data_IF_460564826432
#
_entry.id   IF_460564826432
#
_cell.length_a   1.000
_cell.length_b   1.000
_cell.length_c   1.000
_cell.angle_alpha   90.00
_cell.angle_beta   90.00
_cell.angle_gamma   90.00
#
_symmetry.space_group_name_H-M   'P 1'
#
loop_
_entity.id
_entity.type
_entity.pdbx_description
1 polymer ?
#
# COMPACT_ATOMS: atom_id res chain seq x y z
N UNK A 1 10.47 -25.88 -34.11
CA UNK A 1 10.69 -24.36 -33.55
C UNK A 1 9.32 -23.98 -33.07
N UNK A 2 9.03 -23.83 -31.72
CA UNK A 2 7.98 -23.47 -31.57
C UNK A 2 8.22 -22.18 -30.67
N UNK A 3 8.07 -21.15 -30.94
CA UNK A 3 8.06 -19.75 -30.38
C UNK A 3 6.91 -19.78 -29.77
N UNK A 4 7.37 -20.12 -28.24
CA UNK A 4 6.38 -20.04 -27.07
C UNK A 4 6.39 -18.73 -26.64
N UNK A 5 5.61 -17.65 -27.73
CA UNK A 5 5.67 -16.74 -27.25
C UNK A 5 5.12 -16.20 -25.47
N UNK A 6 6.02 -16.20 -24.74
CA UNK A 6 5.70 -15.64 -23.21
C UNK A 6 4.72 -14.61 -23.05
N UNK A 7 3.71 -15.14 -22.89
CA UNK A 7 1.90 -14.07 -22.94
C UNK A 7 2.16 -14.00 -21.33
N UNK A 8 3.26 -12.85 -20.98
CA UNK A 8 2.85 -12.51 -19.55
C UNK A 8 1.94 -11.47 -19.74
N UNK A 9 0.36 -11.86 -18.91
CA UNK A 9 -0.14 -11.65 -19.09
C UNK A 9 -0.48 -10.22 -18.26
N UNK A 10 -0.31 -9.38 -18.81
CA UNK A 10 -0.56 -7.79 -18.21
C UNK A 10 -1.06 -7.82 -16.90
N UNK A 11 -1.36 -7.40 -16.05
CA UNK A 11 -2.43 -7.28 -14.92
C UNK A 11 -2.89 -5.92 -15.38
N UNK A 12 -4.00 -5.29 -15.13
CA UNK A 12 -4.44 -4.14 -15.30
C UNK A 12 -4.70 -3.09 -13.91
N UNK A 13 -4.76 -2.12 -14.04
CA UNK A 13 -4.95 -1.66 -12.84
C UNK A 13 -5.82 -1.99 -11.77
N UNK A 14 -6.98 -3.06 -12.12
CA UNK A 14 -7.71 -3.56 -10.80
C UNK A 14 -7.37 -4.68 -10.52
N UNK A 15 -6.45 -5.77 -10.97
CA UNK A 15 -5.95 -6.68 -10.84
C UNK A 15 -4.63 -6.04 -9.63
N UNK A 16 -4.25 -5.13 -10.26
CA UNK A 16 -3.07 -4.60 -9.17
C UNK A 16 -3.38 -4.05 -7.90
N UNK A 17 -4.70 -2.90 -8.15
CA UNK A 17 -5.07 -2.56 -6.90
C UNK A 17 -5.52 -3.77 -5.80
N UNK A 18 -6.25 -5.06 -6.59
CA UNK A 18 -6.61 -6.22 -5.74
C UNK A 18 -5.17 -6.73 -5.26
N UNK A 19 -4.44 -7.17 -5.38
CA UNK A 19 -2.96 -7.71 -5.60
C UNK A 19 -2.77 -6.74 -4.23
N UNK A 20 -2.81 -6.16 -4.50
CA UNK A 20 -2.07 -4.70 -3.23
C UNK A 20 -3.05 -4.55 -1.99
N UNK A 21 -4.57 -4.93 -2.24
CA UNK A 21 -5.18 -4.84 -0.89
C UNK A 21 -5.20 -6.20 -0.36
N UNK A 22 -5.14 -7.35 -1.20
CA UNK A 22 -4.38 -8.83 -0.64
C UNK A 22 -3.35 -9.06 0.23
N UNK A 23 -2.36 -7.62 0.12
CA UNK A 23 -0.68 -7.80 0.67
C UNK A 23 -1.28 -7.40 1.85
N UNK A 24 -1.89 -6.07 2.01
CA UNK A 24 -2.87 -5.64 3.49
C UNK A 24 -3.37 -6.56 4.26
N UNK A 25 -4.53 -6.98 3.68
CA UNK A 25 -5.11 -8.10 4.47
C UNK A 25 -4.15 -9.08 5.09
N UNK A 26 -3.45 -9.39 3.97
CA UNK A 26 -2.70 -10.44 4.88
C UNK A 26 -1.78 -10.09 6.32
N UNK A 27 -1.25 -9.00 5.76
CA UNK A 27 -0.28 -7.51 7.37
C UNK A 27 -1.12 -7.54 7.92
N UNK A 28 -2.42 -7.31 7.58
CA UNK A 28 -3.24 -7.32 8.94
C UNK A 28 -3.78 -8.82 9.69
N UNK A 29 -3.87 -9.44 8.92
CA UNK A 29 -4.26 -10.32 9.64
C UNK A 29 -2.66 -11.62 10.53
N UNK A 30 -1.54 -10.96 9.92
CA UNK A 30 -0.79 -11.11 11.14
C UNK A 30 0.03 -10.25 12.44
N UNK A 31 -0.50 -9.27 12.18
CA UNK A 31 -0.52 -7.65 13.21
C UNK A 31 -1.12 -8.79 14.06
N UNK A 32 -2.76 -8.68 14.17
CA UNK A 32 -3.43 -9.09 14.68
C UNK A 32 -2.87 -10.33 15.69
N UNK A 33 -2.38 -11.27 14.48
CA UNK A 33 -2.05 -12.48 15.51
C UNK A 33 -0.72 -12.21 16.90
N UNK A 34 -0.19 -11.16 15.83
CA UNK A 34 1.43 -10.96 16.96
C UNK A 34 1.17 -9.58 18.14
N UNK A 35 0.14 -8.93 17.97
CA UNK A 35 -0.54 -7.93 18.53
C UNK A 35 -0.53 -8.30 20.46
N UNK A 36 -0.86 -9.39 20.73
CA UNK A 36 -0.52 -9.93 22.24
C UNK A 36 0.94 -9.75 22.79
N UNK A 37 1.36 -9.86 22.09
CA UNK A 37 3.35 -9.84 22.11
C UNK A 37 3.79 -8.57 22.47
N UNK A 38 3.06 -7.56 22.00
CA UNK A 38 3.00 -5.92 22.50
C UNK A 38 2.25 -5.30 24.03
N UNK A 39 1.77 -6.32 24.18
CA UNK A 39 0.71 -6.25 25.89
C UNK A 39 1.80 -7.06 26.80
N UNK A 40 3.00 -7.66 26.63
CA UNK A 40 3.86 -8.12 27.20
C UNK A 40 4.81 -7.21 28.39
N UNK A 41 4.83 -7.65 29.42
CA UNK A 41 5.65 -5.84 30.33
C UNK A 41 7.44 -6.68 29.30
N UNK A 42 8.12 -5.79 29.87
CA UNK A 42 9.39 -5.40 29.05
C UNK A 42 10.11 -6.74 29.84
N UNK A 43 10.43 -7.80 29.08
CA UNK A 43 11.67 -8.99 29.12
C UNK A 43 12.38 -7.87 28.78
N UNK A 44 13.44 -7.98 29.22
CA UNK A 44 14.87 -7.59 28.65
C UNK A 44 15.90 -8.05 27.54
N UNK A 45 14.73 -9.38 26.91
CA UNK A 45 15.48 -9.90 25.71
C UNK A 45 14.69 -9.42 24.88
N UNK A 46 15.60 -9.14 23.50
CA UNK A 46 15.34 -9.25 22.65
C UNK A 46 14.03 -10.21 21.86
N UNK A 47 12.81 -10.28 21.72
CA UNK A 47 11.77 -11.15 21.36
C UNK A 47 11.71 -10.41 19.71
N UNK A 48 11.87 -11.61 18.86
CA UNK A 48 12.17 -11.47 17.75
C UNK A 48 10.75 -11.99 17.02
N UNK A 49 9.61 -11.91 17.99
CA UNK A 49 7.72 -11.58 17.61
C UNK A 49 7.65 -10.11 18.00
N UNK A 50 8.16 -9.25 19.21
CA UNK A 50 7.94 -8.27 19.04
C UNK A 50 8.86 -7.19 18.15
N UNK A 51 10.01 -7.51 17.77
CA UNK A 51 10.64 -6.80 16.49
C UNK A 51 9.59 -6.92 15.67
N UNK A 52 9.46 -8.35 14.96
CA UNK A 52 8.25 -8.56 14.16
C UNK A 52 7.23 -7.85 14.13
N UNK A 53 6.38 -7.70 15.23
CA UNK A 53 5.33 -6.31 15.33
C UNK A 53 5.52 -4.91 15.08
N UNK A 54 6.35 -5.03 16.08
CA UNK A 54 6.94 -3.81 15.74
C UNK A 54 7.50 -3.66 13.80
N UNK A 55 7.95 -3.87 13.00
CA UNK A 55 8.29 -4.03 11.80
C UNK A 55 6.90 -4.01 11.08
N UNK A 56 5.94 -4.97 11.25
CA UNK A 56 4.74 -4.73 10.69
C UNK A 56 3.89 -4.26 10.90
N UNK A 57 3.86 -3.46 12.12
CA UNK A 57 3.12 -1.66 12.59
C UNK A 57 3.88 -0.86 11.81
N UNK A 58 4.76 -0.48 11.33
CA UNK A 58 5.15 0.59 10.50
C UNK A 58 5.26 0.11 9.30
N UNK A 59 5.56 -1.01 9.05
CA UNK A 59 4.89 -1.26 7.18
C UNK A 59 3.24 -1.25 6.45
N UNK A 60 2.48 -1.47 8.04
CA UNK A 60 0.85 -1.11 7.66
C UNK A 60 0.83 0.03 7.73
N UNK A 61 1.00 1.12 8.63
CA UNK A 61 1.49 2.44 8.72
C UNK A 61 1.96 3.18 7.28
N UNK A 62 2.38 2.83 6.67
CA UNK A 62 3.29 3.10 5.46
C UNK A 62 2.30 2.88 4.40
N UNK A 63 1.62 1.32 4.06
CA UNK A 63 1.30 0.68 3.27
C UNK A 63 -0.37 1.00 3.00
N UNK A 64 -1.05 1.76 4.19
CA UNK A 64 -2.56 1.47 4.45
C UNK A 64 -2.83 3.40 3.76
N UNK A 65 -4.05 3.19 2.58
CA UNK A 65 -4.06 4.28 2.02
C UNK A 65 -4.83 4.79 3.03
N UNK A 66 -4.84 6.42 2.59
CA UNK A 66 -5.42 7.60 4.07
C UNK A 66 -6.10 8.68 3.12
N UNK A 67 -7.13 9.00 3.71
CA UNK A 67 -8.06 9.98 3.23
C UNK A 67 -7.63 10.92 3.64
N UNK A 68 -7.17 12.04 2.90
CA UNK A 68 -6.39 13.24 3.79
C UNK A 68 -7.29 14.57 2.67
N UNK A 69 -6.88 15.75 3.46
CA UNK A 69 -7.34 16.77 2.68
C UNK A 69 -5.85 17.65 2.46
N UNK A 70 -5.18 18.26 1.06
CA UNK A 70 -4.11 18.83 1.01
C UNK A 70 -4.35 20.30 1.22
N UNK A 71 -3.35 20.77 1.67
CA UNK A 71 -3.31 22.43 1.84
C UNK A 71 -2.70 22.68 0.97
N UNK A 72 -2.05 22.86 -0.13
CA UNK A 72 -1.94 23.14 -1.26
C UNK A 72 -1.63 22.49 -2.89
N UNK A 73 -1.76 22.79 -3.84
CA UNK A 73 -2.20 21.67 -5.51
C UNK A 73 -0.88 20.89 -5.07
N UNK A 74 -1.34 19.66 -5.63
CA UNK A 74 -0.62 18.54 -5.71
C UNK A 74 -1.23 18.45 -7.34
N UNK A 75 -0.13 17.29 -7.60
CA UNK A 75 -0.53 16.50 -9.03
C UNK A 75 -0.78 15.10 -9.00
N UNK A 76 -2.16 14.41 -9.34
CA UNK A 76 -2.50 13.29 -8.73
C UNK A 76 -1.56 12.12 -9.53
N UNK A 77 -0.61 11.11 -9.21
CA UNK A 77 0.31 10.12 -9.51
C UNK A 77 -0.11 9.17 -10.12
N UNK A 78 -1.72 9.06 -10.44
CA UNK A 78 -2.33 7.84 -11.18
C UNK A 78 -2.76 8.60 -12.28
N UNK A 79 -3.59 9.66 -12.35
CA UNK A 79 -4.35 10.16 -13.72
C UNK A 79 -3.20 11.67 -14.25
N UNK A 80 -2.48 12.15 -13.32
CA UNK A 80 -2.28 13.19 -13.82
C UNK A 80 -2.71 14.90 -13.37
N UNK A 81 -3.76 14.51 -13.15
CA UNK A 81 -4.60 15.41 -12.92
C UNK A 81 -4.30 16.67 -11.69
N UNK A 82 -4.20 18.01 -11.81
CA UNK A 82 -4.39 18.62 -11.18
C UNK A 82 -5.28 18.76 -9.88
N UNK A 83 -4.60 18.70 -8.73
CA UNK A 83 -5.41 18.47 -7.33
C UNK A 83 -5.47 20.19 -6.52
N UNK A 84 -6.39 20.38 -6.88
CA UNK A 84 -6.90 21.84 -5.65
C UNK A 84 -6.57 21.93 -4.10
N UNK A 85 -5.79 22.54 -3.65
CA UNK A 85 -5.79 22.95 -2.63
C UNK A 85 -7.36 22.61 -1.59
N UNK A 86 -7.31 21.97 -0.32
CA UNK A 86 -8.52 21.31 0.18
C UNK A 86 -9.60 20.49 -0.45
N UNK A 87 -8.66 19.94 -1.44
CA UNK A 87 -9.69 18.97 -2.13
C UNK A 87 -9.65 17.41 -1.25
N UNK A 88 -10.26 16.98 -1.14
CA UNK A 88 -10.29 15.53 -0.26
C UNK A 88 -9.56 14.68 -1.32
N UNK A 89 -8.54 14.19 -1.00
CA UNK A 89 -7.45 12.99 -1.74
C UNK A 89 -7.36 11.37 -0.82
N UNK A 90 -6.32 10.45 -1.42
CA UNK A 90 -6.42 9.57 -0.94
C UNK A 90 -4.36 8.94 -1.29
N UNK A 91 -3.94 9.57 0.27
CA UNK A 91 -2.54 9.57 0.83
C UNK A 91 -2.29 8.22 0.78
N UNK A 92 -1.23 7.33 -0.50
CA UNK A 92 -0.81 5.96 -0.40
C UNK A 92 0.95 6.15 -0.94
N UNK A 93 1.73 4.88 -0.26
CA UNK A 93 2.83 4.96 0.10
C UNK A 93 3.76 6.02 -1.10
N UNK A 94 3.20 5.97 -2.30
CA UNK A 94 4.16 6.27 -3.26
C UNK A 94 3.90 7.92 -3.37
N UNK A 95 2.80 8.65 -2.49
CA UNK A 95 2.47 9.99 -2.93
C UNK A 95 1.00 10.54 -3.10
N UNK A 96 0.70 10.96 -3.65
CA UNK A 96 -0.84 11.35 -3.80
C UNK A 96 -1.74 10.97 -4.88
N UNK A 97 -3.07 10.08 -4.44
CA UNK A 97 -3.64 10.26 -5.98
C UNK A 97 -5.46 10.56 -5.60
N UNK A 98 -6.10 10.75 -6.26
CA UNK A 98 -7.28 11.30 -6.71
C UNK A 98 -8.42 10.43 -5.95
N UNK A 99 -8.12 9.07 -5.88
CA UNK A 99 -9.34 8.59 -5.67
C UNK A 99 -8.32 6.80 -5.91
N UNK A 100 -9.23 5.94 -5.32
CA UNK A 100 -8.89 4.14 -5.14
C UNK A 100 -8.59 3.88 -6.85
N UNK A 101 -9.70 4.59 -8.10
CA UNK A 101 -9.37 4.12 -9.38
C UNK A 101 -7.53 4.53 -9.61
N UNK A 102 -7.24 5.58 -9.43
CA UNK A 102 -6.14 6.51 -9.52
C UNK A 102 -4.88 5.50 -9.43
N UNK A 103 -5.22 5.24 -7.53
CA UNK A 103 -4.32 4.29 -6.61
C UNK A 103 -3.81 2.97 -7.82
N UNK A 104 -4.87 2.67 -8.24
CA UNK A 104 -4.77 1.30 -9.34
C UNK A 104 -3.99 1.71 -10.35
N UNK A 105 -4.30 2.37 -11.04
CA UNK A 105 -3.23 3.26 -12.25
C UNK A 105 -1.83 3.27 -11.69
N UNK A 106 -1.69 4.05 -10.68
CA UNK A 106 -0.32 4.74 -9.92
C UNK A 106 0.67 2.91 -10.18
N UNK A 107 -0.24 1.73 -9.67
CA UNK A 107 0.50 0.90 -9.00
C UNK A 107 1.00 0.14 -10.72
N UNK A 108 0.00 0.36 -11.23
CA UNK A 108 0.26 -0.25 -12.54
C UNK A 108 1.39 0.26 -13.47
N UNK A 109 1.38 1.78 -12.87
CA UNK A 109 2.69 2.34 -13.95
C UNK A 109 3.94 2.05 -12.91
N UNK A 110 4.02 1.60 -11.94
CA UNK A 110 5.03 1.22 -11.07
C UNK A 110 5.77 -0.32 -11.28
N UNK A 111 4.50 -1.28 -11.25
CA UNK A 111 4.83 -2.55 -11.54
C UNK A 111 4.25 -3.06 -12.89
N UNK A 112 3.42 -2.94 -13.37
CA UNK A 112 3.28 -3.31 -14.40
C UNK A 112 4.22 -3.51 -16.28
N UNK A 113 5.93 -3.50 -15.47
CA UNK A 113 6.81 -3.05 -16.84
C UNK A 113 7.20 -5.13 -16.70
#
# INVERSE_FOLDING_TARGET
MENAANNVKKLSAAEFLSLYDNKITRMKAEYEQLKHYARGRPIFVSNPKLEKYRKLKKLLEQAEPREVIIGYQRTCQGCGRMIGAQEKVLQVHSGIVCDRTCHGLQLEKQYGH
#
